data_IF_480346567329
#
_entry.id   IF_480346567329
#
_cell.length_a   1.000
_cell.length_b   1.000
_cell.length_c   1.000
_cell.angle_alpha   90.00
_cell.angle_beta   90.00
_cell.angle_gamma   90.00
#
_symmetry.space_group_name_H-M   'P 1'
#
loop_
_entity.id
_entity.type
_entity.pdbx_description
1 polymer ?
#
# COMPACT_ATOMS: atom_id res chain seq x y z
N UNK A 1 -39.42 47.39 -17.48
CA UNK A 1 -39.04 47.76 -16.56
C UNK A 1 -39.29 45.59 -15.82
N UNK A 2 -38.73 45.00 -16.94
CA UNK A 2 -39.24 43.36 -16.30
C UNK A 2 -38.06 42.42 -16.69
N UNK A 3 -37.09 43.03 -17.86
CA UNK A 3 -36.33 41.49 -18.00
C UNK A 3 -35.16 41.47 -16.96
N UNK A 4 -34.89 42.93 -16.49
CA UNK A 4 -33.25 42.91 -15.51
C UNK A 4 -33.80 42.07 -13.98
N UNK A 5 -34.99 41.98 -13.79
CA UNK A 5 -34.77 41.83 -12.54
C UNK A 5 -35.19 39.86 -12.59
N UNK A 6 -35.31 39.61 -13.71
CA UNK A 6 -35.74 38.34 -14.00
C UNK A 6 -34.50 37.87 -14.23
N UNK A 7 -33.34 38.30 -15.09
CA UNK A 7 -31.76 37.95 -15.06
C UNK A 7 -31.30 38.03 -13.70
N UNK A 8 -31.53 38.77 -12.83
CA UNK A 8 -31.01 38.85 -11.56
C UNK A 8 -31.69 37.89 -10.79
N UNK A 9 -33.05 37.12 -10.87
CA UNK A 9 -33.06 36.61 -9.77
C UNK A 9 -32.25 34.81 -10.59
N UNK A 10 -32.27 34.82 -11.96
CA UNK A 10 -31.75 33.48 -12.61
C UNK A 10 -30.57 33.72 -11.88
N UNK A 11 -29.48 34.65 -11.91
CA UNK A 11 -28.01 34.61 -12.19
C UNK A 11 -27.53 34.44 -10.33
N UNK A 12 -28.25 34.70 -9.61
CA UNK A 12 -28.75 34.49 -7.86
C UNK A 12 -29.18 33.15 -7.69
N UNK A 13 -29.90 32.49 -8.41
CA UNK A 13 -30.05 30.91 -8.29
C UNK A 13 -28.88 29.80 -9.38
N UNK A 14 -28.38 30.16 -10.04
CA UNK A 14 -27.34 29.57 -10.83
C UNK A 14 -26.28 29.89 -10.06
N UNK A 15 -25.77 30.57 -9.63
CA UNK A 15 -24.64 31.23 -7.99
C UNK A 15 -24.63 30.58 -7.39
N UNK A 16 -25.84 30.57 -6.63
CA UNK A 16 -25.98 29.27 -5.26
C UNK A 16 -25.81 27.88 -6.24
N UNK A 17 -25.86 27.38 -7.27
CA UNK A 17 -25.80 26.01 -7.70
C UNK A 17 -24.22 25.71 -7.92
N UNK A 18 -23.38 27.12 -8.85
CA UNK A 18 -22.11 26.84 -8.63
C UNK A 18 -21.47 26.53 -7.51
N UNK A 19 -21.91 27.53 -6.33
CA UNK A 19 -21.00 27.65 -4.83
C UNK A 19 -21.64 26.26 -4.52
N UNK A 20 -22.84 25.74 -4.34
CA UNK A 20 -23.17 24.61 -3.59
C UNK A 20 -21.91 23.16 -4.37
N UNK A 21 -22.08 22.95 -5.92
CA UNK A 21 -21.21 22.34 -6.20
C UNK A 21 -19.35 22.46 -6.07
N UNK A 22 -19.27 23.49 -5.54
CA UNK A 22 -17.90 24.09 -5.47
C UNK A 22 -17.76 23.59 -4.09
N UNK A 23 -18.43 24.05 -3.00
CA UNK A 23 -17.70 23.59 -1.88
C UNK A 23 -17.95 22.12 -1.85
N UNK A 24 -19.05 20.86 -2.31
CA UNK A 24 -18.99 19.20 -2.05
C UNK A 24 -17.68 19.05 -3.20
N UNK A 25 -17.11 19.69 -4.14
CA UNK A 25 -16.17 19.25 -4.54
C UNK A 25 -14.96 19.96 -4.16
N UNK A 26 -14.82 20.49 -3.00
CA UNK A 26 -13.56 20.71 -2.13
C UNK A 26 -13.34 20.16 -1.24
N UNK A 27 -14.55 19.86 -0.30
CA UNK A 27 -15.06 18.94 0.41
C UNK A 27 -13.95 17.10 -0.22
N UNK A 28 -15.04 16.81 -0.94
CA UNK A 28 -14.58 15.49 -1.58
C UNK A 28 -13.32 15.13 -2.17
N UNK A 29 -12.67 15.98 -2.64
CA UNK A 29 -10.95 16.49 -2.65
C UNK A 29 -10.26 16.31 -1.18
N UNK A 30 -10.36 17.46 -0.58
CA UNK A 30 -9.88 17.52 0.98
C UNK A 30 -10.12 15.95 1.52
N UNK A 31 -11.70 15.59 1.81
CA UNK A 31 -11.42 14.03 2.19
C UNK A 31 -10.66 13.01 1.33
N UNK A 32 -10.52 12.72 0.17
CA UNK A 32 -9.54 11.98 -0.75
C UNK A 32 -7.93 12.28 0.10
N UNK A 33 -7.78 13.63 0.04
CA UNK A 33 -6.11 14.05 0.13
C UNK A 33 -5.63 13.44 1.78
N UNK A 34 -6.57 13.93 2.61
CA UNK A 34 -6.50 13.16 3.69
C UNK A 34 -6.55 11.83 3.93
N UNK A 35 -7.39 10.90 3.57
CA UNK A 35 -7.01 9.35 3.03
C UNK A 35 -6.05 9.16 2.48
N UNK A 36 -5.49 9.61 1.57
CA UNK A 36 -4.42 9.08 0.66
C UNK A 36 -3.59 9.44 1.55
N UNK A 37 -2.77 10.83 2.18
CA UNK A 37 -1.69 10.96 3.03
C UNK A 37 -1.96 10.34 4.82
N UNK A 38 -2.58 9.76 5.02
CA UNK A 38 -2.80 8.86 6.46
C UNK A 38 -3.34 7.99 6.32
N UNK A 39 -3.50 7.05 5.30
CA UNK A 39 -4.14 5.34 5.65
C UNK A 39 -3.21 5.14 4.30
N UNK A 40 -2.81 6.01 3.52
CA UNK A 40 -2.55 4.77 2.13
C UNK A 40 -0.70 4.30 2.08
N UNK A 41 0.29 4.78 2.42
CA UNK A 41 1.42 4.47 3.09
C UNK A 41 1.70 4.56 4.14
N UNK A 42 1.37 3.27 4.93
CA UNK A 42 1.50 3.29 6.57
C UNK A 42 3.72 3.26 6.41
N UNK A 43 3.74 3.62 7.75
CA UNK A 43 5.03 4.40 7.84
C UNK A 43 5.69 2.95 7.81
N UNK A 44 7.28 3.46 7.14
CA UNK A 44 8.03 2.08 6.92
C UNK A 44 8.22 0.98 8.11
N UNK A 45 8.69 0.07 7.79
CA UNK A 45 8.79 -0.94 9.33
C UNK A 45 10.02 -0.39 10.35
N UNK A 46 10.95 0.32 9.75
CA UNK A 46 11.93 0.91 10.76
C UNK A 46 11.31 1.84 11.45
N UNK A 47 10.58 2.78 11.16
CA UNK A 47 9.41 3.71 12.21
C UNK A 47 8.32 3.07 13.41
N UNK A 48 8.38 2.36 12.84
CA UNK A 48 6.64 1.54 13.37
C UNK A 48 6.95 0.15 14.70
N UNK A 49 5.98 -0.22 15.16
CA UNK A 49 6.37 -1.22 15.97
C UNK A 49 6.30 -2.94 15.39
N UNK A 50 7.44 -2.68 14.53
CA UNK A 50 7.66 -4.34 14.35
C UNK A 50 8.69 -4.82 14.11
N UNK A 51 8.55 -6.56 14.51
CA UNK A 51 9.14 -7.30 14.27
C UNK A 51 9.62 -8.19 13.31
N UNK A 52 10.93 -8.14 12.69
CA UNK A 52 11.72 -8.70 11.54
C UNK A 52 11.72 -10.46 12.04
N UNK A 53 10.77 -11.06 10.70
CA UNK A 53 10.81 -12.31 10.79
C UNK A 53 11.51 -12.98 9.94
N UNK A 54 11.93 -12.41 8.72
CA UNK A 54 12.77 -12.92 7.35
C UNK A 54 13.43 -11.58 5.94
N UNK A 55 14.26 -12.64 5.41
CA UNK A 55 15.14 -10.98 4.75
C UNK A 55 15.82 -12.40 3.80
N UNK A 56 14.91 -12.11 2.70
CA UNK A 56 15.88 -12.40 1.54
C UNK A 56 16.26 -11.19 0.31
N UNK A 57 17.25 -11.88 -0.18
CA UNK A 57 17.93 -10.74 -0.87
C UNK A 57 17.80 -10.80 -2.68
N UNK A 58 17.48 -10.04 -3.34
CA UNK A 58 17.85 -10.94 -5.08
C UNK A 58 19.00 -11.43 -5.25
N UNK A 59 19.04 -11.81 -6.67
CA UNK A 59 20.66 -12.34 -7.01
C UNK A 59 21.55 -10.90 -7.67
N UNK A 60 21.04 -10.31 -7.72
CA UNK A 60 21.79 -9.05 -8.12
C UNK A 60 22.13 -8.26 -7.26
N UNK A 61 21.74 -8.41 -5.41
CA UNK A 61 21.89 -7.41 -4.34
C UNK A 61 20.87 -5.86 -4.69
N UNK A 62 19.77 -5.51 -5.61
CA UNK A 62 19.24 -4.35 -6.22
C UNK A 62 18.07 -4.38 -5.40
N UNK A 63 17.31 -5.27 -4.78
CA UNK A 63 16.51 -5.24 -4.09
C UNK A 63 16.67 -6.40 -2.61
N UNK A 64 15.79 -5.87 -1.58
CA UNK A 64 15.82 -6.71 -0.49
C UNK A 64 14.27 -6.76 0.40
N UNK A 65 14.08 -8.21 0.22
CA UNK A 65 12.62 -8.56 0.37
C UNK A 65 12.62 -8.92 2.12
N UNK A 66 11.57 -8.21 2.47
CA UNK A 66 11.37 -7.76 4.20
C UNK A 66 10.32 -8.42 4.60
N UNK A 67 10.06 -9.47 5.25
CA UNK A 67 8.64 -10.14 5.84
C UNK A 67 9.09 -9.48 7.91
N UNK A 68 7.84 -8.31 8.12
CA UNK A 68 7.60 -8.49 9.56
C UNK A 68 6.33 -8.38 10.04
N UNK A 69 6.40 -8.52 11.47
CA UNK A 69 5.23 -8.85 11.88
C UNK A 69 4.74 -7.73 12.89
N UNK A 70 3.57 -6.45 12.56
CA UNK A 70 4.07 -5.78 12.69
C UNK A 70 2.28 -5.04 13.59
N UNK A 71 2.44 -4.08 14.95
CA UNK A 71 1.28 -3.63 15.80
C UNK A 71 1.42 -2.04 15.13
N UNK A 72 0.17 -2.01 14.62
CA UNK A 72 -0.25 -0.04 14.10
C UNK A 72 -1.95 -0.21 14.84
N UNK A 73 -1.43 1.16 15.27
CA UNK A 73 -2.80 1.99 16.17
C UNK A 73 -2.57 2.38 17.34
N UNK A 74 -3.57 3.31 17.63
CA UNK A 74 -3.44 3.63 19.16
C UNK A 74 -4.23 2.37 20.01
N UNK A 75 -3.93 2.94 21.70
CA UNK A 75 -4.60 2.02 22.85
C UNK A 75 -6.06 0.96 21.91
N UNK A 76 -6.71 1.76 21.81
CA UNK A 76 -7.98 1.02 21.68
C UNK A 76 -8.49 0.47 20.09
N UNK A 77 -7.29 0.72 18.82
CA UNK A 77 -7.57 0.22 17.99
C UNK A 77 -6.57 0.04 17.26
N UNK A 78 -6.27 -1.86 17.70
CA UNK A 78 -4.46 -1.78 17.76
C UNK A 78 -4.92 -2.83 16.57
N UNK A 79 -4.20 -3.05 15.50
CA UNK A 79 -4.28 -3.67 14.45
C UNK A 79 -2.99 -4.15 14.19
N UNK A 80 -3.05 -5.60 14.37
CA UNK A 80 -1.62 -6.81 14.22
C UNK A 80 -1.81 -7.44 13.23
N UNK A 81 -0.56 -7.61 12.65
CA UNK A 81 -0.71 -8.65 11.16
C UNK A 81 0.65 -8.84 10.77
N UNK A 82 1.07 -9.05 9.32
CA UNK A 82 2.12 -9.91 8.89
C UNK A 82 2.22 -8.12 7.60
N UNK A 83 3.08 -7.92 7.03
CA UNK A 83 3.51 -6.78 6.06
C UNK A 83 5.31 -7.58 5.40
N UNK A 84 4.96 -7.49 4.28
CA UNK A 84 5.99 -7.55 3.39
C UNK A 84 6.14 -6.33 2.56
N UNK A 85 8.10 -5.99 3.06
CA UNK A 85 8.25 -4.57 2.45
C UNK A 85 9.62 -5.14 1.22
N UNK A 86 9.45 -4.81 0.18
CA UNK A 86 10.78 -4.26 -0.85
C UNK A 86 11.47 -2.89 -0.24
N UNK A 87 13.43 -2.96 0.42
CA UNK A 87 13.84 -2.01 -0.04
C UNK A 87 14.33 -2.18 -1.02
N UNK A 88 15.18 -0.48 -1.13
CA UNK A 88 15.81 -0.14 -2.30
C UNK A 88 17.02 0.09 -2.05
N UNK A 89 18.03 -0.84 -1.39
CA UNK A 89 19.38 0.11 -1.04
C UNK A 89 19.85 0.88 -2.14
N UNK A 90 19.73 1.69 -3.13
CA UNK A 90 20.39 2.36 -4.16
C UNK A 90 20.00 3.65 -4.40
N UNK A 91 18.44 3.55 -3.81
CA UNK A 91 17.71 4.38 -3.48
C UNK A 91 17.03 4.62 -2.03
N UNK A 92 17.53 4.28 -1.10
CA UNK A 92 16.74 3.85 0.24
C UNK A 92 15.36 4.08 0.21
N UNK A 93 15.00 3.38 -0.39
CA UNK A 93 13.15 3.47 -0.66
C UNK A 93 12.84 2.29 0.15
N UNK A 94 11.62 2.50 0.65
CA UNK A 94 10.60 1.56 1.07
C UNK A 94 9.71 1.08 0.39
N UNK A 95 9.45 -0.07 -0.28
CA UNK A 95 7.76 0.03 -1.27
C UNK A 95 7.26 -1.00 -0.59
N UNK A 96 5.87 -1.04 -0.24
CA UNK A 96 4.83 -2.09 0.47
C UNK A 96 4.71 -3.21 -0.94
N UNK A 97 4.77 -4.32 -0.29
CA UNK A 97 4.45 -5.10 -1.47
C UNK A 97 3.43 -5.94 -0.78
N UNK A 98 2.48 -6.66 0.10
CA UNK A 98 1.66 -7.34 1.14
C UNK A 98 1.41 -6.81 2.23
N UNK A 99 0.27 -7.01 3.00
CA UNK A 99 -0.35 -7.10 3.88
C UNK A 99 -0.92 -8.05 4.21
N UNK A 100 -1.05 -8.61 5.47
CA UNK A 100 -2.14 -9.66 5.79
C UNK A 100 -2.24 -9.31 7.36
N UNK A 101 -3.73 -9.40 7.90
CA UNK A 101 -3.75 -9.94 9.27
C UNK A 101 -3.06 -11.16 9.79
N UNK A 102 -3.15 -10.93 11.39
CA UNK A 102 -2.42 -11.80 11.76
C UNK A 102 -2.93 -13.61 12.08
N UNK A 103 -2.10 -14.29 11.59
CA UNK A 103 -2.57 -15.64 11.49
C UNK A 103 -1.40 -16.58 11.16
N UNK A 104 -1.87 -18.14 10.63
CA UNK A 104 -1.09 -19.08 10.81
C UNK A 104 0.73 -18.73 10.25
N UNK A 105 0.72 -18.38 9.84
CA UNK A 105 1.97 -18.04 9.44
C UNK A 105 2.49 -17.31 7.30
N UNK A 106 3.06 -16.71 7.72
CA UNK A 106 3.45 -16.19 6.31
C UNK A 106 5.14 -16.11 5.98
N UNK A 107 5.55 -16.47 4.84
CA UNK A 107 7.30 -16.30 4.47
C UNK A 107 7.11 -15.95 3.12
N UNK A 108 8.21 -15.92 2.41
CA UNK A 108 8.30 -15.35 1.11
C UNK A 108 9.40 -16.56 0.75
N UNK A 109 9.85 -16.69 -0.52
CA UNK A 109 10.77 -17.32 -1.39
C UNK A 109 10.58 -16.76 -2.64
N UNK A 110 11.85 -17.08 -3.30
CA UNK A 110 12.08 -16.47 -4.63
C UNK A 110 11.88 -18.49 -5.41
N UNK A 111 10.66 -18.29 -6.86
CA UNK A 111 10.25 -19.49 -7.02
C UNK A 111 11.52 -19.49 -8.56
N UNK A 112 11.77 -18.15 -9.06
CA UNK A 112 12.49 -18.03 -10.23
C UNK A 112 13.22 -16.33 -9.73
N UNK A 113 14.68 -16.27 -10.68
CA UNK A 113 15.38 -14.81 -10.46
C UNK A 113 14.18 -13.93 -9.93
N UNK A 114 13.36 -13.44 -10.98
CA UNK A 114 12.39 -12.53 -10.67
C UNK A 114 11.26 -12.74 -10.44
N UNK A 115 10.44 -13.58 -9.99
CA UNK A 115 9.17 -14.60 -9.56
C UNK A 115 9.65 -14.77 -7.55
N UNK A 116 8.82 -13.70 -6.78
CA UNK A 116 8.51 -13.65 -5.82
C UNK A 116 7.19 -14.70 -5.48
N UNK A 117 7.69 -15.45 -4.49
CA UNK A 117 6.18 -15.91 -3.92
C UNK A 117 6.24 -15.45 -2.77
N UNK A 118 5.15 -15.18 -2.02
CA UNK A 118 4.53 -15.16 -0.89
C UNK A 118 3.92 -16.17 0.01
N UNK A 119 3.78 -16.83 0.44
CA UNK A 119 3.32 -18.45 0.80
C UNK A 119 2.99 -18.11 2.25
N UNK A 120 1.18 -18.52 2.39
CA UNK A 120 1.02 -17.61 3.67
C UNK A 120 -0.60 -19.30 3.82
N UNK A 121 -0.90 -19.34 5.41
CA UNK A 121 -1.60 -19.97 6.02
C UNK A 121 -3.21 -19.28 5.77
N UNK A 122 -2.88 -18.37 5.43
CA UNK A 122 -4.63 -17.36 5.37
C UNK A 122 -5.56 -17.84 4.47
N UNK A 123 -6.42 -17.38 4.67
CA UNK A 123 -7.85 -17.86 4.17
C UNK A 123 -7.64 -16.87 2.47
N UNK A 124 -8.54 -17.26 1.63
CA UNK A 124 -8.72 -16.37 0.41
C UNK A 124 -8.87 -15.12 0.46
N UNK A 125 -7.95 -13.90 0.28
CA UNK A 125 -8.75 -12.69 1.08
C UNK A 125 -8.35 -12.06 2.06
N UNK A 126 -7.95 -12.84 2.65
CA UNK A 126 -6.80 -12.11 3.85
C UNK A 126 -5.53 -11.74 3.72
N UNK A 127 -5.12 -11.74 2.32
CA UNK A 127 -3.59 -11.11 1.47
C UNK A 127 -4.42 -10.34 1.41
N UNK A 128 -4.03 -8.80 1.30
CA UNK A 128 -4.10 -7.50 0.38
C UNK A 128 -2.41 -7.05 0.13
N UNK A 129 -2.57 -7.69 -1.46
CA UNK A 129 -1.37 -7.15 -2.31
C UNK A 129 -1.40 -5.80 -2.28
N UNK A 130 -0.55 -5.00 -2.26
CA UNK A 130 -0.26 -3.67 -3.04
C UNK A 130 -0.16 -3.65 -4.09
N UNK A 131 0.61 -4.40 -4.82
CA UNK A 131 1.23 -4.41 -6.06
C UNK A 131 1.24 -6.01 -6.28
N UNK A 132 1.17 -6.20 -7.54
CA UNK A 132 1.50 -7.55 -8.35
C UNK A 132 2.89 -7.78 -8.91
N UNK A 133 3.26 -6.80 -8.71
CA UNK A 133 4.55 -6.21 -9.15
C UNK A 133 5.40 -5.65 -9.15
N UNK A 134 6.55 -5.19 -9.04
CA UNK A 134 7.56 -3.70 -8.35
C UNK A 134 8.29 -3.80 -9.53
N UNK A 135 8.98 -2.43 -9.85
CA UNK A 135 10.30 -2.42 -10.71
C UNK A 135 11.19 -1.93 -9.62
N UNK A 136 12.73 -2.30 -9.42
CA UNK A 136 13.81 -2.27 -8.60
C UNK A 136 14.92 -1.77 -9.52
N UNK A 137 15.55 -1.06 -9.16
CA UNK A 137 16.98 -0.42 -9.71
C UNK A 137 18.05 -0.91 -9.37
N UNK A 138 19.14 -1.48 -9.26
CA UNK A 138 20.41 -2.38 -9.17
C UNK A 138 21.60 -1.44 -9.16
N UNK A 139 22.37 -0.92 -8.53
CA UNK A 139 23.39 0.11 -8.48
C UNK A 139 24.20 0.04 -9.73
N UNK A 140 24.40 -1.17 -10.20
CA UNK A 140 25.13 -1.29 -11.40
C UNK A 140 24.80 -2.44 -12.67
N UNK A 141 23.24 -2.49 -12.77
CA UNK A 141 22.22 -2.91 -13.97
C UNK A 141 21.17 -2.36 -14.35
N UNK A 142 20.58 -2.12 -15.38
CA UNK A 142 19.53 -1.49 -15.91
C UNK A 142 18.42 -2.22 -14.75
N UNK A 143 17.13 -1.40 -14.58
CA UNK A 143 15.66 -1.67 -13.93
C UNK A 143 15.51 -3.54 -14.26
N UNK A 144 14.95 -3.74 -12.89
CA UNK A 144 14.63 -5.05 -13.12
C UNK A 144 13.51 -5.28 -12.60
N UNK A 145 11.81 -5.94 -13.19
CA UNK A 145 10.83 -5.98 -12.65
C UNK A 145 10.97 -7.97 -11.74
N UNK A 146 10.39 -7.70 -10.52
CA UNK A 146 9.88 -8.45 -9.83
C UNK A 146 8.19 -8.82 -10.28
N UNK A 147 8.21 -10.30 -10.55
CA UNK A 147 6.40 -10.73 -10.29
C UNK A 147 6.24 -10.92 -8.76
N UNK A 148 5.19 -10.61 -8.23
CA UNK A 148 4.55 -11.10 -7.23
C UNK A 148 3.16 -11.81 -7.13
N UNK A 149 3.67 -13.55 -6.86
CA UNK A 149 2.64 -13.98 -6.53
C UNK A 149 1.89 -14.64 -4.88
N UNK A 150 1.16 -14.97 -4.61
CA UNK A 150 0.63 -15.83 -3.31
C UNK A 150 0.32 -16.89 -3.77
N UNK A 151 0.91 -17.78 -2.81
CA UNK A 151 0.58 -19.47 -2.61
C UNK A 151 -0.26 -19.90 -1.03
N UNK A 152 -1.19 -20.45 -1.20
CA UNK A 152 -1.74 -21.06 0.05
C UNK A 152 -1.16 -21.55 0.44
N UNK A 153 0.07 -21.94 1.63
CA UNK A 153 0.25 -23.55 1.93
C UNK A 153 -0.17 -23.36 3.81
N UNK A 154 -0.55 -24.88 3.66
CA UNK A 154 -1.04 -25.40 5.24
C UNK A 154 0.36 -25.06 6.04
N UNK A 155 1.80 -25.26 5.50
CA UNK A 155 2.52 -25.00 6.33
C UNK A 155 3.93 -24.08 6.18
N UNK A 156 4.11 -23.15 6.65
CA UNK A 156 4.89 -22.60 6.35
C UNK A 156 6.16 -22.72 6.66
N UNK A 157 6.76 -24.13 7.50
CA UNK A 157 7.70 -24.31 7.70
C UNK A 157 8.55 -25.13 6.83
N UNK A 158 8.03 -25.52 5.87
CA UNK A 158 8.10 -26.92 4.56
C UNK A 158 8.97 -25.95 3.21
N UNK A 159 9.30 -24.52 3.75
CA UNK A 159 9.75 -23.69 1.96
C UNK A 159 10.96 -23.63 2.35
#
# INVERSE_FOLDING_TARGET
MGVISSIQAFTRRIGLWLLAASITLAVLFTAVLIYKLTVFEPAPPTVANCKSLQLIVSNDGGAEIHVYQCQRGEKNNKWQGYEVWLYEPSLEDWSRLATAELGDCLTVSWQRERELVIHHGHSRGDINLAQSSIIYQPANAPANTISIATLRSQHCADI
#
